data_IF_095356251995
#
_entry.id   IF_095356251995
#
_cell.length_a   1.000
_cell.length_b   1.000
_cell.length_c   1.000
_cell.angle_alpha   90.00
_cell.angle_beta   90.00
_cell.angle_gamma   90.00
#
_symmetry.space_group_name_H-M   'P 1'
#
loop_
_entity.id
_entity.type
_entity.pdbx_description
1 polymer ?
#
# COMPACT_ATOMS: atom_id res chain seq x y z
N UNK A 1 -2.12 -11.59 -6.53
CA UNK A 1 -2.98 -12.91 -7.47
C UNK A 1 -4.35 -12.42 -8.14
N UNK A 2 -5.01 -12.03 -7.33
CA UNK A 2 -6.67 -11.21 -8.05
C UNK A 2 -5.80 -10.35 -9.05
N UNK A 3 -5.08 -9.30 -9.04
CA UNK A 3 -4.82 -8.77 -10.21
C UNK A 3 -4.35 -8.97 -11.81
N UNK A 4 -3.92 -10.37 -11.06
CA UNK A 4 -2.58 -11.31 -11.83
C UNK A 4 -3.74 -12.50 -12.72
N UNK A 5 -5.03 -12.56 -11.87
CA UNK A 5 -6.05 -13.05 -12.76
C UNK A 5 -7.03 -12.26 -13.77
N UNK A 6 -6.67 -10.60 -14.04
CA UNK A 6 -7.07 -9.61 -14.45
C UNK A 6 -6.48 -9.44 -15.93
N UNK A 7 -6.82 -9.35 -17.08
CA UNK A 7 -6.24 -9.08 -18.38
C UNK A 7 -6.23 -7.43 -18.67
N UNK A 8 -5.73 -7.05 -19.20
CA UNK A 8 -5.42 -5.80 -19.85
C UNK A 8 -4.96 -4.79 -19.31
N UNK A 9 -4.96 -4.77 -18.03
CA UNK A 9 -4.10 -3.67 -16.74
C UNK A 9 -3.02 -3.22 -17.30
N UNK A 10 -2.45 -2.22 -16.70
CA UNK A 10 -1.02 -1.95 -16.39
C UNK A 10 -0.62 -1.47 -15.19
N UNK A 11 0.29 -2.50 -14.58
CA UNK A 11 0.50 -2.59 -13.53
C UNK A 11 2.11 -1.89 -12.86
N UNK A 12 2.32 -0.67 -12.13
CA UNK A 12 3.87 -0.27 -11.52
C UNK A 12 4.11 -0.57 -10.49
N UNK A 13 4.94 -1.54 -9.98
CA UNK A 13 5.25 -1.60 -9.09
C UNK A 13 7.20 -2.02 -8.15
N UNK A 14 7.49 -1.38 -7.43
CA UNK A 14 8.42 -1.65 -6.98
C UNK A 14 8.55 -2.78 -5.68
N UNK A 15 7.72 -3.72 -6.05
CA UNK A 15 7.63 -5.20 -5.22
C UNK A 15 8.02 -6.36 -5.82
N UNK A 16 9.01 -6.81 -5.80
CA UNK A 16 9.87 -7.87 -6.33
C UNK A 16 8.69 -9.01 -6.13
N UNK A 17 8.19 -9.09 -5.12
CA UNK A 17 6.90 -10.46 -4.83
C UNK A 17 5.93 -10.29 -6.05
N UNK A 18 5.15 -9.14 -5.59
CA UNK A 18 4.15 -8.86 -6.82
C UNK A 18 4.56 -8.72 -8.12
N UNK A 19 5.92 -8.21 -8.41
CA UNK A 19 6.46 -8.64 -9.80
C UNK A 19 6.28 -10.41 -10.34
N UNK A 20 6.90 -10.73 -9.72
CA UNK A 20 7.19 -12.18 -9.83
C UNK A 20 5.34 -13.03 -9.72
N UNK A 21 4.48 -12.83 -8.90
CA UNK A 21 3.60 -13.44 -8.88
C UNK A 21 2.67 -12.70 -10.62
N UNK A 22 2.90 -11.89 -11.23
CA UNK A 22 2.91 -10.57 -13.00
C UNK A 22 3.36 -11.53 -13.72
N UNK A 23 4.28 -12.27 -13.80
CA UNK A 23 5.08 -12.85 -14.68
C UNK A 23 4.16 -13.36 -15.25
N UNK A 24 3.66 -14.78 -15.13
CA UNK A 24 2.60 -14.96 -16.22
C UNK A 24 1.21 -14.54 -16.17
N UNK A 25 0.88 -12.99 -15.85
CA UNK A 25 -0.44 -12.57 -16.30
C UNK A 25 -0.44 -11.61 -17.52
N UNK A 26 -1.53 -11.65 -18.17
CA UNK A 26 -1.79 -10.79 -19.37
C UNK A 26 -1.76 -9.66 -19.33
N UNK A 27 -0.93 -9.20 -18.02
CA UNK A 27 -1.11 -7.54 -17.75
C UNK A 27 0.08 -6.45 -18.37
N UNK A 28 0.56 -5.37 -18.06
CA UNK A 28 1.49 -5.17 -18.80
C UNK A 28 2.38 -4.52 -17.18
N UNK A 29 3.19 -5.34 -16.75
CA UNK A 29 4.05 -5.30 -15.61
C UNK A 29 4.91 -4.30 -15.44
N UNK A 30 4.93 -3.37 -15.31
CA UNK A 30 6.41 -2.09 -15.12
C UNK A 30 7.24 -2.13 -13.70
N UNK A 31 8.38 -2.44 -13.93
CA UNK A 31 9.04 -2.70 -12.46
C UNK A 31 9.46 -1.00 -11.87
N UNK A 32 9.92 -0.66 -11.37
CA UNK A 32 10.49 0.96 -11.29
C UNK A 32 11.78 0.53 -10.69
N UNK A 33 12.80 1.26 -11.53
CA UNK A 33 14.07 1.20 -11.01
C UNK A 33 14.54 1.62 -9.98
N UNK A 34 15.94 1.47 -9.29
CA UNK A 34 16.57 2.23 -7.65
C UNK A 34 17.60 0.86 -7.51
N UNK A 35 17.55 1.17 -6.39
CA UNK A 35 18.45 0.01 -5.15
C UNK A 35 17.37 -1.23 -4.79
N UNK A 36 17.79 -1.98 -4.49
CA UNK A 36 17.41 -3.17 -4.23
C UNK A 36 17.15 -3.20 -2.68
N UNK A 37 15.96 -3.70 -2.24
CA UNK A 37 16.04 -3.99 -0.97
C UNK A 37 15.68 -5.20 -0.43
N UNK A 38 16.42 -5.88 -0.23
CA UNK A 38 16.70 -7.45 0.41
C UNK A 38 14.73 -7.37 1.21
N UNK A 39 15.39 -6.94 2.02
CA UNK A 39 14.55 -7.06 3.44
C UNK A 39 13.22 -6.86 3.29
N UNK A 40 12.82 -6.26 2.61
CA UNK A 40 11.57 -5.69 1.92
C UNK A 40 11.25 -6.40 0.54
N UNK A 41 11.98 -6.93 -0.12
CA UNK A 41 11.72 -7.56 -1.37
C UNK A 41 11.15 -6.50 -2.38
N UNK A 42 11.89 -5.26 -2.30
CA UNK A 42 11.66 -4.23 -3.27
C UNK A 42 12.84 -3.32 -3.56
N UNK A 43 12.30 -2.74 -4.57
CA UNK A 43 13.26 -1.29 -5.08
C UNK A 43 12.80 -0.02 -4.53
N UNK A 44 14.04 0.47 -4.41
CA UNK A 44 13.75 1.74 -3.43
C UNK A 44 14.72 2.89 -3.75
N UNK A 45 14.57 3.83 -3.27
CA UNK A 45 15.28 5.22 -3.60
C UNK A 45 15.24 6.41 -4.75
N UNK A 46 16.07 7.25 -4.89
CA UNK A 46 15.76 8.44 -5.53
C UNK A 46 15.39 8.09 -6.92
N UNK A 47 15.80 7.10 -7.77
CA UNK A 47 15.54 6.43 -9.02
C UNK A 47 13.90 5.74 -8.54
N UNK A 48 13.46 4.97 -8.03
CA UNK A 48 11.97 4.90 -7.63
C UNK A 48 11.31 6.03 -7.25
N UNK A 49 11.01 6.93 -6.58
CA UNK A 49 10.52 8.19 -6.20
C UNK A 49 10.33 8.90 -7.23
N UNK A 50 11.25 9.01 -8.01
CA UNK A 50 11.80 10.08 -9.02
C UNK A 50 10.80 9.71 -10.69
N UNK A 51 11.09 8.23 -11.07
CA UNK A 51 9.87 7.39 -11.49
C UNK A 51 8.13 7.53 -11.20
N UNK A 52 8.33 7.10 -9.61
CA UNK A 52 6.50 7.51 -9.62
C UNK A 52 6.15 9.03 -10.22
N UNK A 53 7.08 10.02 -9.94
CA UNK A 53 6.82 11.18 -9.54
C UNK A 53 6.38 11.52 -11.24
N UNK A 54 7.11 10.68 -11.97
CA UNK A 54 5.94 10.80 -13.65
C UNK A 54 4.96 10.59 -13.69
N UNK A 55 4.24 9.54 -13.35
CA UNK A 55 3.38 8.73 -13.18
C UNK A 55 1.78 9.67 -12.58
N UNK A 56 0.66 9.23 -13.40
CA UNK A 56 -0.44 9.05 -13.05
C UNK A 56 -1.66 7.70 -13.15
N UNK A 57 -1.51 7.36 -11.98
CA UNK A 57 -2.50 6.35 -11.89
C UNK A 57 -3.67 6.20 -11.43
N UNK A 58 -4.64 5.46 -11.81
CA UNK A 58 -6.11 5.31 -11.18
C UNK A 58 -6.30 4.27 -10.06
N UNK A 59 -5.25 3.94 -9.50
CA UNK A 59 -5.40 3.55 -8.13
C UNK A 59 -4.10 3.15 -7.89
N UNK A 60 -3.65 3.90 -6.18
CA UNK A 60 -2.51 2.80 -5.62
C UNK A 60 -3.01 1.97 -5.02
N UNK A 61 -2.37 0.74 -4.33
CA UNK A 61 -2.96 -0.30 -3.42
C UNK A 61 -1.50 -0.23 -2.36
N UNK A 62 -1.54 0.05 -1.34
CA UNK A 62 -0.42 0.54 -0.21
C UNK A 62 -0.37 -0.27 1.26
N UNK A 63 0.61 -0.84 1.43
CA UNK A 63 0.54 -1.61 2.89
C UNK A 63 0.94 -0.82 3.68
N UNK A 64 0.73 -1.31 4.87
CA UNK A 64 1.29 -0.78 6.19
C UNK A 64 2.10 -1.94 6.98
N UNK A 65 3.08 -1.29 8.11
CA UNK A 65 3.71 -2.41 8.83
C UNK A 65 3.18 -2.02 10.56
N UNK A 66 2.33 -0.63 10.04
CA UNK A 66 1.18 -0.83 11.82
C UNK A 66 0.77 0.43 11.60
N UNK A 67 -0.19 0.68 12.53
CA UNK A 67 -0.47 2.40 12.96
C UNK A 67 -1.08 2.46 14.56
N UNK A 68 -0.73 1.61 15.43
CA UNK A 68 -0.70 2.08 16.73
C UNK A 68 -0.14 3.06 17.00
N UNK A 69 -1.06 4.23 17.66
CA UNK A 69 -0.81 5.31 18.45
C UNK A 69 -0.63 6.35 17.37
N UNK A 70 -0.71 5.85 15.83
CA UNK A 70 -0.48 6.56 14.79
C UNK A 70 -1.90 7.34 14.40
N UNK A 71 -2.28 8.35 13.43
CA UNK A 71 -3.11 9.11 12.93
C UNK A 71 -3.21 8.78 11.52
N UNK A 72 -2.53 7.51 11.39
CA UNK A 72 -2.71 6.83 9.54
C UNK A 72 -1.30 5.81 9.65
N UNK A 73 -1.46 5.43 8.38
CA UNK A 73 -0.93 4.02 8.30
C UNK A 73 0.42 4.59 8.14
N UNK A 74 1.63 3.50 8.73
CA UNK A 74 2.86 3.64 9.44
C UNK A 74 3.77 2.48 8.49
N UNK A 75 5.33 2.75 8.40
CA UNK A 75 5.93 1.83 8.29
C UNK A 75 7.46 1.86 8.79
N UNK A 76 8.21 0.47 8.49
CA UNK A 76 9.27 0.51 9.79
C UNK A 76 10.90 1.24 9.15
N UNK A 77 10.38 2.06 8.27
CA UNK A 77 12.02 2.54 7.57
C UNK A 77 11.24 4.12 6.55
N UNK A 78 12.70 5.03 6.71
CA UNK A 78 12.28 6.37 6.40
C UNK A 78 12.29 6.10 4.48
N UNK A 79 12.75 5.17 4.22
CA UNK A 79 13.06 4.69 2.49
C UNK A 79 11.45 4.28 1.98
N UNK A 80 11.24 3.91 1.95
CA UNK A 80 9.53 2.99 2.47
C UNK A 80 8.52 3.86 2.08
N UNK A 81 8.64 4.68 3.71
CA UNK A 81 7.50 5.61 3.48
C UNK A 81 8.03 6.79 2.13
N UNK A 82 9.25 7.19 2.09
CA UNK A 82 8.89 8.05 0.54
C UNK A 82 8.60 7.51 -0.47
N UNK A 83 8.48 6.54 -0.79
CA UNK A 83 8.19 5.93 -1.85
C UNK A 83 6.69 6.44 -1.78
N UNK A 84 5.97 5.50 -0.67
CA UNK A 84 4.58 5.67 -0.51
C UNK A 84 4.23 7.30 -0.59
N UNK A 85 4.96 8.00 0.01
CA UNK A 85 4.35 9.60 -0.06
C UNK A 85 4.87 9.96 -1.64
N UNK A 86 5.37 9.01 -2.24
CA UNK A 86 5.59 9.91 -4.11
C UNK A 86 4.30 9.40 -4.41
N UNK A 87 3.52 7.71 -3.90
CA UNK A 87 2.88 7.25 -4.50
C UNK A 87 1.31 8.05 -4.58
N UNK A 88 1.13 8.61 -3.09
CA UNK A 88 -0.23 9.13 -2.89
C UNK A 88 -1.25 10.33 -4.27
N UNK A 89 -0.28 11.06 -4.26
CA UNK A 89 -0.61 12.39 -4.81
C UNK A 89 -0.57 12.26 -6.59
N UNK A 90 0.28 10.86 -6.95
CA UNK A 90 -0.30 10.20 -8.54
C UNK A 90 -1.03 9.16 -8.64
N UNK A 91 -2.21 8.98 -7.48
CA UNK A 91 -2.90 8.26 -7.79
C UNK A 91 -4.23 8.83 -7.58
N UNK A 92 -5.27 8.93 -8.51
CA UNK A 92 -6.57 8.98 -8.14
C UNK A 92 -7.16 8.71 -6.87
N UNK A 93 -7.04 7.58 -6.19
CA UNK A 93 -8.05 6.41 -5.41
C UNK A 93 -6.72 5.84 -4.78
N UNK A 94 -6.47 6.60 -3.27
CA UNK A 94 -5.43 5.60 -2.83
C UNK A 94 -6.06 4.57 -1.80
N UNK A 95 -5.65 3.52 -1.60
CA UNK A 95 -6.29 2.42 -0.88
C UNK A 95 -5.19 1.77 -0.20
N UNK A 96 -5.20 1.47 1.28
CA UNK A 96 -4.35 0.51 2.27
C UNK A 96 -5.19 -0.56 1.81
N UNK A 97 -4.48 -1.58 2.43
CA UNK A 97 -4.49 -3.10 2.52
C UNK A 97 -3.97 -3.90 3.74
N UNK A 98 -4.36 -4.04 4.70
CA UNK A 98 -3.42 -4.56 5.45
C UNK A 98 -4.35 -5.72 6.86
N UNK A 99 -4.50 -6.76 7.29
CA UNK A 99 -4.77 -7.52 8.88
C UNK A 99 -4.91 -6.24 9.62
N UNK A 100 -6.16 -7.45 10.55
CA UNK A 100 -6.42 -5.99 11.70
C UNK A 100 -5.20 -5.87 12.39
N UNK A 101 -3.83 -7.11 12.52
CA UNK A 101 -3.06 -7.20 13.80
C UNK A 101 -1.91 -6.13 13.30
N UNK A 102 -2.33 -5.40 12.25
CA UNK A 102 -1.52 -4.19 12.36
C UNK A 102 -2.41 -2.59 13.08
N UNK A 103 -3.61 -3.22 13.87
CA UNK A 103 -4.04 -1.52 14.72
C UNK A 103 -3.00 -1.76 16.32
N UNK A 104 -2.40 -2.99 16.68
CA UNK A 104 -1.92 -2.96 17.68
C UNK A 104 0.00 -3.32 17.40
N UNK A 105 -0.14 -2.89 15.70
CA UNK A 105 1.40 -2.79 15.74
C UNK A 105 2.22 -1.24 15.37
N UNK A 106 3.08 -1.47 16.10
CA UNK A 106 3.48 0.10 16.11
C UNK A 106 4.47 0.21 14.89
N UNK A 107 4.88 0.88 13.90
CA UNK A 107 5.32 1.40 13.05
C UNK A 107 6.77 2.62 13.48
N UNK A 108 7.66 2.88 12.73
CA UNK A 108 8.18 4.18 12.94
C UNK A 108 7.62 5.48 12.38
N UNK A 109 7.77 5.37 11.34
CA UNK A 109 7.36 6.47 10.69
C UNK A 109 5.94 6.09 9.67
N UNK A 110 4.82 7.34 9.88
CA UNK A 110 3.98 7.53 9.48
C UNK A 110 4.05 7.97 8.43
N UNK A 111 3.87 7.58 7.24
CA UNK A 111 3.45 8.08 5.41
C UNK A 111 2.58 8.82 5.28
N UNK A 112 1.32 8.53 5.67
CA UNK A 112 -0.09 9.11 5.37
C UNK A 112 -0.91 9.50 6.79
N UNK A 113 -2.03 10.63 6.18
CA UNK A 113 -2.72 10.47 7.41
C UNK A 113 -4.52 9.57 6.81
N UNK A 114 -4.75 9.32 7.98
CA UNK A 114 -5.90 8.48 7.18
C UNK A 114 -7.47 9.27 6.04
N UNK A 115 -7.14 10.49 6.57
CA UNK A 115 -7.59 11.23 5.15
C UNK A 115 -7.32 11.42 3.82
N UNK A 116 -5.77 11.15 3.90
CA UNK A 116 -5.39 11.25 2.60
C UNK A 116 -5.87 9.75 2.05
N UNK A 117 -6.11 8.66 2.07
CA UNK A 117 -6.76 7.22 2.14
C UNK A 117 -8.16 7.29 2.06
N UNK A 118 -8.53 6.68 0.63
CA UNK A 118 -10.12 6.86 -0.21
C UNK A 118 -10.74 5.58 0.86
N UNK A 119 -9.95 4.69 0.51
CA UNK A 119 -10.52 3.11 1.39
C UNK A 119 -8.94 2.22 2.40
N UNK A 120 -9.94 1.73 3.17
CA UNK A 120 -9.15 1.28 4.39
C UNK A 120 -9.58 -0.37 4.03
N UNK A 121 -9.15 -1.02 3.67
CA UNK A 121 -8.97 -2.93 3.49
C UNK A 121 -8.80 -3.49 4.66
N UNK A 122 -9.56 -3.83 5.22
CA UNK A 122 -9.10 -4.93 6.55
C UNK A 122 -9.78 -5.92 6.74
N UNK A 123 -9.26 -6.83 7.68
CA UNK A 123 -10.57 -8.04 7.90
C UNK A 123 -11.65 -7.59 9.02
N UNK A 124 -12.62 -8.40 9.52
CA UNK A 124 -13.16 -8.02 10.28
C UNK A 124 -12.95 -7.85 11.81
N UNK A 125 -11.57 -8.81 12.22
CA UNK A 125 -11.41 -8.51 13.20
C UNK A 125 -10.48 -7.16 13.81
N UNK A 126 -11.20 -6.11 13.13
CA UNK A 126 -10.52 -4.87 13.63
C UNK A 126 -11.59 -4.26 14.62
N UNK A 127 -10.59 -3.81 15.92
CA UNK A 127 -11.04 -3.76 17.09
C UNK A 127 -12.15 -2.68 16.82
N UNK A 128 -13.35 -2.39 17.41
CA UNK A 128 -14.37 -1.42 17.11
C UNK A 128 -13.57 0.12 17.24
N UNK A 129 -13.41 0.19 18.52
CA UNK A 129 -12.53 1.72 18.68
C UNK A 129 -11.90 2.37 17.42
N UNK A 130 -11.01 1.40 16.65
CA UNK A 130 -10.12 1.94 16.01
C UNK A 130 -11.21 1.88 14.47
N UNK A 131 -12.37 0.90 14.39
CA UNK A 131 -13.02 0.93 13.38
C UNK A 131 -14.01 2.08 13.17
N UNK A 132 -14.50 3.05 13.94
CA UNK A 132 -15.29 3.57 14.53
C UNK A 132 -14.37 5.29 14.38
N UNK A 133 -12.82 5.60 14.90
CA UNK A 133 -11.78 6.61 14.37
C UNK A 133 -11.69 6.52 13.53
N UNK A 134 -11.50 5.71 12.51
CA UNK A 134 -10.46 5.55 10.95
C UNK A 134 -11.70 5.73 10.29
N UNK A 135 -13.00 5.43 10.31
CA UNK A 135 -14.72 5.51 9.37
C UNK A 135 -15.09 6.87 9.12
N UNK A 136 -14.48 7.87 10.52
CA UNK A 136 -14.95 9.32 10.52
C UNK A 136 -14.25 9.72 8.95
N UNK A 137 -12.61 9.09 9.04
CA UNK A 137 -11.69 10.05 7.91
C UNK A 137 -11.77 9.34 6.75
N UNK A 138 -11.95 8.24 6.55
CA UNK A 138 -11.89 6.98 5.21
C UNK A 138 -13.08 5.96 5.03
N UNK A 139 -13.36 5.33 4.15
CA UNK A 139 -14.20 4.14 3.59
C UNK A 139 -13.28 3.23 3.99
N UNK A 140 -13.64 2.30 5.28
CA UNK A 140 -13.70 1.16 5.84
C UNK A 140 -14.05 0.06 5.54
N UNK A 141 -13.44 -0.93 4.85
CA UNK A 141 -14.33 -2.09 3.94
C UNK A 141 -13.53 -3.54 5.06
N UNK A 142 -14.43 -3.84 5.59
CA UNK A 142 -13.99 -5.48 6.31
C UNK A 142 -14.57 -6.53 5.51
N UNK A 143 -13.57 -7.78 5.34
CA UNK A 143 -13.57 -8.51 4.66
C UNK A 143 -13.47 -9.85 5.59
N UNK A 144 -14.56 -10.72 5.76
CA UNK A 144 -14.41 -11.99 6.35
C UNK A 144 -13.35 -13.02 5.76
N UNK A 145 -12.29 -13.36 6.25
CA UNK A 145 -10.83 -14.03 6.30
C UNK A 145 -11.86 -15.86 6.51
N UNK A 146 -12.83 -16.46 7.15
CA UNK A 146 -13.50 -17.63 7.12
C UNK A 146 -13.91 -17.69 5.92
N UNK A 147 -14.00 -17.29 5.08
CA UNK A 147 -14.50 -17.60 3.24
C UNK A 147 -13.70 -18.50 2.76
#
# INVERSE_FOLDING_TARGET
>A
QLLAQRAGCTIVTSSLSAANVLLNSDNTTIITGGQLNPGNMSIEGFQTTSFINTLKVAVSFLGTNGFEQHKGPAVSDFTDAQTKQAILPNAKINVVISDSSKASTSALVQYASWRDIDYFITDSNLPKPMYDMISEMTKVILVDVNS
#
